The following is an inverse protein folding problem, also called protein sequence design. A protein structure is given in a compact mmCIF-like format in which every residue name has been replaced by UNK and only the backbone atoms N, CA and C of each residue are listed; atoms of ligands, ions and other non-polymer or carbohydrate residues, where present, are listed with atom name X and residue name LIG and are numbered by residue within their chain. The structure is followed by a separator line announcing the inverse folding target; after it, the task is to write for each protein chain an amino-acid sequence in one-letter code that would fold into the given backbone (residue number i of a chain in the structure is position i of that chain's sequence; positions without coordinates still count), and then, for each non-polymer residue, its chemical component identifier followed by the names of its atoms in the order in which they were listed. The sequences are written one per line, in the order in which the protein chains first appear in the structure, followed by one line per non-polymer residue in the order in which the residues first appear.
data_IF_260552675828
#
_entry.id   IF_260552675828
#
_cell.length_a   1.000
_cell.length_b   1.000
_cell.length_c   1.000
_cell.angle_alpha   90.00
_cell.angle_beta   90.00
_cell.angle_gamma   90.00
#
_symmetry.space_group_name_H-M   'P 1'
#
loop_
_entity.id
_entity.type
_entity.pdbx_description
1 polymer ?
#
# COMPACT_ATOMS: atom_id res chain seq x y z
N UNK A 1 -9.57 23.08 2.76
CA UNK A 1 -9.48 21.89 3.83
C UNK A 1 -10.32 20.41 3.23
N UNK A 2 -8.87 19.66 2.76
CA UNK A 2 -9.78 18.64 1.87
C UNK A 2 -9.83 17.34 2.82
N UNK A 3 -11.17 16.77 3.18
CA UNK A 3 -11.52 15.82 3.56
C UNK A 3 -10.50 14.60 3.46
N UNK A 4 -9.16 14.41 4.20
CA UNK A 4 -8.70 13.43 3.98
C UNK A 4 -9.28 11.91 4.68
N UNK A 5 -10.02 12.04 5.61
CA UNK A 5 -10.97 11.04 6.63
C UNK A 5 -12.19 10.29 5.43
N UNK A 6 -12.11 10.63 4.13
CA UNK A 6 -13.56 10.47 3.38
C UNK A 6 -13.68 9.50 2.81
N UNK A 7 -14.31 8.22 3.28
CA UNK A 7 -13.89 6.88 2.47
C UNK A 7 -14.02 6.44 0.96
N UNK A 8 -12.90 5.73 0.53
CA UNK A 8 -12.96 5.57 -1.15
C UNK A 8 -14.11 5.27 -1.74
N UNK A 9 -14.25 6.01 -2.38
CA UNK A 9 -15.82 5.28 -3.11
C UNK A 9 -15.57 4.07 -4.01
N UNK A 10 -16.13 3.11 -4.37
CA UNK A 10 -15.90 2.26 -5.15
C UNK A 10 -15.21 2.35 -6.75
N UNK A 11 -15.30 3.28 -7.19
CA UNK A 11 -14.46 3.81 -8.77
C UNK A 11 -13.44 4.11 -8.29
N UNK A 12 -12.71 4.80 -7.54
CA UNK A 12 -11.35 4.93 -7.09
C UNK A 12 -10.77 3.77 -6.70
N UNK A 13 -11.20 2.91 -5.91
CA UNK A 13 -11.10 1.57 -5.13
C UNK A 13 -10.77 0.63 -6.19
N UNK A 14 -11.93 0.54 -7.44
CA UNK A 14 -11.33 -0.58 -8.44
C UNK A 14 -10.22 0.11 -9.51
N UNK A 15 -10.10 1.31 -9.69
CA UNK A 15 -8.99 1.89 -10.70
C UNK A 15 -7.76 2.10 -9.54
N UNK A 16 -7.75 1.83 -8.31
CA UNK A 16 -6.10 1.45 -7.38
C UNK A 16 -6.09 -0.10 -7.05
N UNK A 17 -7.08 -0.75 -7.46
CA UNK A 17 -6.90 -2.32 -7.47
C UNK A 17 -6.18 -3.01 -8.75
N UNK A 18 -6.56 -2.00 -10.26
CA UNK A 18 -5.82 -2.45 -11.29
C UNK A 18 -5.11 -1.62 -11.10
N UNK A 19 -4.19 -0.82 -10.60
CA UNK A 19 -2.66 0.23 -10.56
C UNK A 19 -2.14 -1.13 -9.56
N UNK A 20 -2.64 -1.64 -8.74
CA UNK A 20 -1.74 -2.44 -7.80
C UNK A 20 -1.61 -3.82 -8.31
N UNK A 21 -1.90 -4.22 -9.61
CA UNK A 21 -1.68 -5.46 -10.70
C UNK A 21 -0.07 -5.38 -11.36
N UNK A 22 0.68 -5.86 -10.82
CA UNK A 22 2.12 -5.53 -11.26
C UNK A 22 2.75 -7.42 -11.46
N UNK A 23 3.82 -6.94 -12.23
CA UNK A 23 4.68 -8.49 -12.55
C UNK A 23 5.04 -8.90 -11.48
N UNK A 24 5.00 -8.87 -10.57
CA UNK A 24 5.41 -9.54 -9.34
C UNK A 24 4.75 -10.02 -8.40
N UNK A 25 4.78 -11.87 -8.69
CA UNK A 25 3.56 -12.45 -7.74
C UNK A 25 3.16 -12.22 -6.19
N UNK A 26 4.22 -11.95 -5.03
CA UNK A 26 4.41 -11.73 -3.85
C UNK A 26 3.56 -10.29 -3.95
N UNK A 27 4.02 -9.29 -4.70
CA UNK A 27 3.52 -7.83 -4.39
C UNK A 27 2.02 -7.72 -4.56
N UNK A 28 1.20 -8.74 -5.50
CA UNK A 28 -0.09 -9.08 -5.62
C UNK A 28 -0.47 -9.29 -4.45
N UNK A 29 -0.27 -10.80 -4.09
CA UNK A 29 -0.66 -11.39 -2.77
C UNK A 29 -0.18 -10.62 -1.61
N UNK A 30 0.69 -9.80 -1.39
CA UNK A 30 0.14 -9.06 -0.23
C UNK A 30 -0.48 -7.43 -0.01
N UNK A 31 -1.16 -7.18 -1.62
CA UNK A 31 -1.86 -5.91 -1.61
C UNK A 31 -3.01 -6.49 -1.14
N UNK A 32 -3.26 -7.78 -2.03
CA UNK A 32 -4.58 -8.40 -1.82
C UNK A 32 -5.10 -8.99 -0.60
N UNK A 33 -3.73 -9.16 0.17
CA UNK A 33 -4.27 -9.68 1.91
C UNK A 33 -4.58 -8.16 2.43
N UNK A 34 -4.16 -7.22 2.32
CA UNK A 34 -4.24 -5.51 2.41
C UNK A 34 -5.47 -5.16 2.23
N UNK A 35 -5.79 -5.63 1.00
CA UNK A 35 -7.58 -5.30 0.48
C UNK A 35 -8.27 -5.80 1.41
N UNK A 36 -8.41 -6.99 1.15
CA UNK A 36 -9.37 -8.05 1.82
C UNK A 36 -9.80 -7.52 3.18
N UNK A 37 -8.54 -7.26 4.31
CA UNK A 37 -8.70 -6.76 5.63
C UNK A 37 -9.51 -4.96 5.41
N UNK A 38 -8.90 -4.31 4.70
CA UNK A 38 -9.06 -2.52 4.58
C UNK A 38 -9.88 -2.13 3.74
N UNK A 39 -10.34 -2.91 2.52
CA UNK A 39 -10.84 -2.24 1.34
C UNK A 39 -12.44 -1.79 1.76
N UNK A 40 -13.04 -1.79 3.30
CA UNK A 40 -14.20 -1.46 3.35
C UNK A 40 -14.09 -0.01 4.45
N UNK A 41 -12.62 0.16 4.60
CA UNK A 41 -12.54 1.06 5.25
C UNK A 41 -11.60 1.95 4.91
N UNK A 42 -10.96 1.73 3.50
CA UNK A 42 -10.14 2.85 3.30
C UNK A 42 -10.36 3.67 3.02
N UNK A 43 -9.49 5.06 2.94
CA UNK A 43 -10.00 6.32 3.14
C UNK A 43 -9.20 6.81 1.57
N UNK A 44 -9.55 8.23 1.20
CA UNK A 44 -8.66 8.74 0.31
C UNK A 44 -7.67 8.95 0.26
N UNK A 45 -6.91 9.44 1.76
CA UNK A 45 -5.72 9.42 2.42
C UNK A 45 -4.90 8.36 1.85
N UNK A 46 -5.36 6.99 2.48
CA UNK A 46 -4.72 6.10 2.13
C UNK A 46 -4.67 5.40 0.86
N UNK A 47 -5.71 5.67 0.46
CA UNK A 47 -5.52 5.11 -1.36
C UNK A 47 -4.46 6.18 -2.24
N UNK A 48 -3.97 7.95 -1.42
CA UNK A 48 -3.06 8.58 -2.17
C UNK A 48 -1.74 7.91 -1.49
N UNK A 49 -1.42 7.73 -0.71
CA UNK A 49 -0.09 6.51 -0.13
C UNK A 49 -0.55 5.57 -1.18
N UNK A 50 -0.88 4.64 -1.18
CA UNK A 50 -0.93 3.52 -2.01
C UNK A 50 -0.79 3.74 -3.06
N UNK A 51 -0.87 4.92 -3.67
CA UNK A 51 -1.04 5.36 -4.74
C UNK A 51 0.93 5.65 -5.07
N UNK A 52 1.39 6.27 -4.50
CA UNK A 52 2.68 6.94 -4.09
C UNK A 52 3.70 5.66 -3.81
N UNK A 53 2.96 4.51 -3.42
CA UNK A 53 3.82 2.94 -3.31
C UNK A 53 3.99 2.70 -4.42
N UNK A 54 2.67 2.91 -5.30
CA UNK A 54 2.45 2.49 -6.58
C UNK A 54 3.47 2.81 -7.60
N UNK A 55 4.17 4.10 -7.48
CA UNK A 55 5.21 4.86 -7.92
C UNK A 55 6.54 3.86 -8.27
N UNK A 56 6.51 3.45 -7.15
CA UNK A 56 7.92 2.79 -6.90
C UNK A 56 8.32 1.29 -8.31
N UNK A 57 9.85 1.34 -8.02
CA UNK A 57 10.31 -0.43 -8.88
C UNK A 57 9.17 -1.67 -8.32
N UNK A 58 8.70 -2.82 -9.05
CA UNK A 58 8.44 -3.74 -8.20
C UNK A 58 9.54 -4.36 -7.15
N UNK A 59 10.96 -4.42 -7.09
CA UNK A 59 11.97 -4.60 -6.28
C UNK A 59 11.72 -4.25 -5.08
N UNK A 60 11.95 -2.79 -5.24
CA UNK A 60 11.81 -1.57 -4.15
C UNK A 60 10.57 -1.88 -3.62
N UNK A 61 9.09 -1.60 -4.14
CA UNK A 61 8.41 -2.20 -3.17
C UNK A 61 8.18 -3.39 -2.66
N UNK A 62 8.99 -4.45 -3.07
CA UNK A 62 8.67 -5.57 -2.15
C UNK A 62 9.50 -5.72 -1.19
N UNK A 63 10.78 -5.00 -1.26
CA UNK A 63 11.74 -4.66 0.07
C UNK A 63 11.12 -3.71 0.94
N UNK A 64 10.33 -2.83 0.47
CA UNK A 64 9.91 -2.04 1.46
C UNK A 64 8.50 -3.14 2.14
N UNK A 65 7.57 -3.88 1.43
CA UNK A 65 6.29 -4.05 2.39
C UNK A 65 7.24 -5.85 2.93
N UNK A 66 8.58 -6.05 2.67
CA UNK A 66 9.11 -7.40 3.08
C UNK A 66 10.14 -6.73 4.28
N UNK A 67 10.17 -5.14 5.10
CA UNK A 67 10.62 -4.75 5.61
C UNK A 67 12.32 -4.95 5.69
N UNK A 68 12.94 -5.53 4.32
CA UNK A 68 14.35 -5.83 4.38
C UNK A 68 15.22 -4.41 3.93
N UNK A 69 14.13 -3.26 3.45
CA UNK A 69 14.52 -1.27 3.49
C UNK A 69 14.04 -0.77 3.82
N UNK A 70 14.22 0.27 4.82
CA UNK A 70 13.20 1.48 4.73
C UNK A 70 13.17 2.59 3.70
N UNK A 71 12.13 3.45 3.33
CA UNK A 71 12.16 4.51 2.39
C UNK A 71 13.31 5.17 2.25
N UNK A 72 14.25 5.48 3.12
CA UNK A 72 15.24 5.86 2.97
C UNK A 72 16.55 5.73 2.43
N UNK A 73 16.47 3.78 2.35
CA UNK A 73 17.42 2.94 1.61
C UNK A 73 17.09 2.83 0.07
N UNK A 74 15.68 3.21 -0.49
CA UNK A 74 15.49 3.74 -1.62
C UNK A 74 16.81 4.28 -2.67
N UNK A 75 17.07 3.29 -3.67
CA UNK A 75 18.49 3.88 -4.74
C UNK A 75 17.72 5.54 -5.76
N UNK A 76 16.38 5.20 -5.52
CA UNK A 76 15.85 6.32 -6.52
C UNK A 76 15.24 7.46 -6.07
N UNK A 77 15.70 8.83 -6.01
CA UNK A 77 15.25 10.00 -5.30
C UNK A 77 13.80 10.24 -5.09
N UNK A 78 12.82 9.99 -6.12
CA UNK A 78 11.90 10.46 -6.51
C UNK A 78 10.96 9.18 -5.71
N UNK A 79 11.29 8.00 -5.89
CA UNK A 79 10.99 6.63 -4.68
C UNK A 79 10.97 7.61 -3.46
N UNK A 80 12.43 7.53 -3.04
CA UNK A 80 12.59 7.94 -1.85
C UNK A 80 11.51 9.00 -1.49
N UNK A 81 11.35 10.08 -2.25
CA UNK A 81 10.19 10.91 -1.96
C UNK A 81 8.79 10.55 -1.32
N UNK A 82 8.50 9.98 -1.96
CA UNK A 82 6.73 9.21 -2.33
C UNK A 82 6.97 8.10 -1.00
N UNK A 83 7.91 7.62 -0.93
CA UNK A 83 7.88 6.11 0.16
C UNK A 83 8.07 6.79 1.48
N UNK A 84 8.77 8.27 1.49
CA UNK A 84 8.98 8.75 2.68
C UNK A 84 7.48 10.02 3.13
N UNK A 85 6.96 9.94 2.56
CA UNK A 85 5.35 10.21 2.16
C UNK A 85 4.72 9.95 3.96
N UNK A 86 3.67 11.02 4.27
CA UNK A 86 2.98 10.42 5.83
C UNK A 86 2.01 9.49 5.20
N UNK A 87 0.93 9.66 4.05
CA UNK A 87 0.29 8.64 3.64
C UNK A 87 0.77 7.36 3.62
N UNK A 88 2.07 7.52 2.68
CA UNK A 88 2.79 6.22 2.37
C UNK A 88 2.99 5.53 3.51
N UNK A 89 3.47 6.13 4.20
CA UNK A 89 4.28 5.40 5.39
C UNK A 89 2.96 4.76 6.29
N UNK A 90 1.84 5.73 6.26
CA UNK A 90 1.21 5.03 7.35
C UNK A 90 0.41 3.29 6.84
N UNK A 91 -0.09 3.45 5.12
CA UNK A 91 -0.38 2.31 4.47
C UNK A 91 0.37 1.33 4.43
N UNK A 92 2.24 1.92 4.32
CA UNK A 92 3.18 0.27 4.21
C UNK A 92 2.90 -0.05 5.68
N UNK A 93 2.76 0.67 6.82
CA UNK A 93 2.51 -0.12 8.42
C UNK A 93 1.43 -1.04 8.37
N UNK A 94 0.10 -0.52 7.49
CA UNK A 94 -1.22 -0.94 7.44
C UNK A 94 -0.98 -2.40 6.59
N UNK A 95 -0.38 -2.39 5.58
CA UNK A 95 0.28 -3.54 4.72
C UNK A 95 0.99 -4.90 5.59
N UNK A 96 2.22 -4.26 5.92
CA UNK A 96 3.33 -5.03 6.41
C UNK A 96 2.27 -5.25 7.88
N UNK A 97 1.10 -4.73 8.45
CA UNK A 97 0.65 -5.17 9.83
C UNK A 97 -0.36 -6.45 9.20
N UNK A 98 -1.11 -6.06 8.18
CA UNK A 98 -2.40 -6.90 7.21
C UNK A 98 -1.09 -7.95 7.14
N UNK A 99 0.00 -8.02 6.73
CA UNK A 99 0.70 -9.72 6.34
C UNK A 99 1.58 -10.18 7.31
N UNK A 100 1.39 -9.65 8.76
CA UNK A 100 1.80 -10.38 9.60
C UNK A 100 0.90 -11.14 10.59
N UNK A 101 -0.66 -10.58 10.89
CA UNK A 101 -1.38 -10.61 11.47
C UNK A 101 -2.11 -12.16 10.88
N UNK A 102 -2.11 -13.10 12.37
CA UNK A 102 -2.17 -14.45 11.87
C UNK A 102 -3.94 -14.30 11.20
N UNK A 103 -3.77 -15.26 10.01
CA UNK A 103 -5.57 -15.10 9.31
C UNK A 103 -6.51 -15.73 10.43
N UNK A 104 -6.85 -15.08 10.95
CA UNK A 104 -8.21 -15.16 12.10
C UNK A 104 -9.03 -15.73 11.22
N UNK A 105 -9.18 -16.67 10.70
CA UNK A 105 -10.67 -17.31 10.11
C UNK A 105 -11.51 -17.55 10.92
N UNK A 106 -12.89 -16.79 11.28
CA UNK A 106 -13.45 -17.52 12.28
C UNK A 106 -14.48 -18.89 11.56
N UNK A 107 -13.52 -19.95 12.51
CA UNK A 107 -14.35 -21.09 12.10
C UNK A 107 -15.97 -20.86 12.65
#
# INVERSE_FOLDING_TARGET
MQTTDELLGERALSKLKWRCRRGLLENDLLIEKFFRRHEATLTVSQAQGLNDLMDLSDNDLLDLLLKRKEPSQLSEADAQVSASTYEAMQVLNLIRAAATAPVTDPF
#
